data_IF_793933356872
#
_entry.id   IF_793933356872
#
_cell.length_a   1.000
_cell.length_b   1.000
_cell.length_c   1.000
_cell.angle_alpha   90.00
_cell.angle_beta   90.00
_cell.angle_gamma   90.00
#
_symmetry.space_group_name_H-M   'P 1'
#
loop_
_entity.id
_entity.type
_entity.pdbx_description
1 polymer ?
#
# COMPACT_ATOMS: atom_id res chain seq x y z
N UNK A 1 -17.29 -17.61 -18.59
CA UNK A 1 -16.73 -16.76 -17.76
C UNK A 1 -16.40 -15.00 -18.60
N UNK A 2 -17.07 -14.02 -18.30
CA UNK A 2 -16.35 -13.05 -18.65
C UNK A 2 -14.73 -12.16 -17.92
N UNK A 3 -14.00 -11.81 -19.27
CA UNK A 3 -12.30 -11.71 -18.62
C UNK A 3 -12.11 -10.46 -18.13
N UNK A 4 -13.36 -9.84 -18.16
CA UNK A 4 -13.53 -8.31 -17.52
C UNK A 4 -13.59 -8.31 -16.19
N UNK A 5 -14.77 -9.56 -15.59
CA UNK A 5 -14.96 -9.74 -14.37
C UNK A 5 -13.92 -10.46 -13.83
N UNK A 6 -13.03 -11.11 -13.93
CA UNK A 6 -12.20 -11.96 -13.46
C UNK A 6 -10.99 -10.83 -13.41
N UNK A 7 -10.45 -9.63 -14.22
CA UNK A 7 -9.83 -8.54 -13.94
C UNK A 7 -10.14 -8.09 -12.82
N UNK A 8 -11.05 -7.43 -13.06
CA UNK A 8 -11.58 -6.20 -11.68
C UNK A 8 -11.53 -7.07 -10.31
N UNK A 9 -12.13 -8.33 -10.50
CA UNK A 9 -12.19 -8.76 -9.11
C UNK A 9 -10.58 -9.36 -8.55
N UNK A 10 -9.85 -9.59 -9.38
CA UNK A 10 -8.08 -9.65 -8.95
C UNK A 10 -7.69 -8.30 -8.41
N UNK A 11 -7.87 -7.13 -9.09
CA UNK A 11 -7.63 -6.19 -8.48
C UNK A 11 -7.90 -4.93 -7.70
N UNK A 12 -8.80 -5.58 -7.32
CA UNK A 12 -10.11 -5.17 -5.97
C UNK A 12 -8.76 -6.19 -4.80
N UNK A 13 -8.86 -7.55 -4.93
CA UNK A 13 -8.20 -7.81 -4.06
C UNK A 13 -6.61 -7.82 -3.38
N UNK A 14 -6.50 -7.17 -5.29
CA UNK A 14 -4.40 -6.45 -4.68
C UNK A 14 -4.83 -5.34 -3.87
N UNK A 15 -5.90 -4.52 -4.63
CA UNK A 15 -5.89 -3.30 -3.95
C UNK A 15 -6.21 -3.13 -1.90
N UNK A 16 -6.84 -3.93 -1.72
CA UNK A 16 -6.91 -4.41 -0.66
C UNK A 16 -6.00 -5.07 0.22
N UNK A 17 -5.40 -5.74 -0.24
CA UNK A 17 -4.20 -6.47 0.35
C UNK A 17 -2.95 -5.41 0.46
N UNK A 18 -2.58 -4.50 -0.13
CA UNK A 18 -2.04 -3.09 -0.09
C UNK A 18 -2.15 -2.41 1.14
N UNK A 19 -3.64 -2.03 1.18
CA UNK A 19 -4.02 -1.25 1.90
C UNK A 19 -3.80 -2.29 3.84
N UNK A 20 -3.94 -3.23 3.75
CA UNK A 20 -4.25 -3.78 4.76
C UNK A 20 -2.45 -4.20 5.11
N UNK A 21 -1.37 -4.49 4.08
CA UNK A 21 -0.16 -4.15 4.56
C UNK A 21 0.30 -2.94 4.70
N UNK A 22 0.05 -2.35 4.48
CA UNK A 22 0.28 -0.55 4.76
C UNK A 22 -0.14 -0.07 6.29
N UNK A 23 -1.23 -0.21 6.24
CA UNK A 23 -1.82 -0.46 7.98
C UNK A 23 -0.90 -1.16 8.78
N UNK A 24 -0.81 -2.33 8.72
CA UNK A 24 0.41 -2.97 9.25
C UNK A 24 1.53 -2.09 9.76
N UNK A 25 2.25 -1.66 8.25
CA UNK A 25 3.18 -1.02 8.29
C UNK A 25 3.56 0.29 9.18
N UNK A 26 2.19 0.81 8.67
CA UNK A 26 2.33 1.37 9.54
C UNK A 26 2.42 1.82 11.46
N UNK A 27 1.47 0.88 11.75
CA UNK A 27 1.37 0.39 13.20
C UNK A 27 2.70 0.34 13.50
N UNK A 28 3.26 -0.55 12.70
CA UNK A 28 4.79 -0.71 13.27
C UNK A 28 5.59 0.49 13.20
N UNK A 29 5.41 1.11 12.12
CA UNK A 29 6.13 2.21 12.73
C UNK A 29 5.94 3.05 13.58
N UNK A 30 4.79 3.45 14.38
CA UNK A 30 4.25 4.33 15.35
C UNK A 30 5.04 3.72 16.52
N UNK A 31 5.23 2.48 15.99
CA UNK A 31 5.62 1.77 17.83
C UNK A 31 6.85 1.98 17.71
N UNK A 32 7.81 1.89 16.47
CA UNK A 32 8.90 2.21 16.40
C UNK A 32 9.79 4.08 16.94
N UNK A 33 8.68 4.56 16.35
CA UNK A 33 9.09 6.17 16.19
C UNK A 33 8.60 6.01 18.21
N UNK A 34 7.44 5.69 18.56
CA UNK A 34 7.49 5.63 19.94
C UNK A 34 8.49 5.37 21.13
N UNK A 35 9.07 4.15 20.64
CA UNK A 35 9.84 3.31 21.15
C UNK A 35 11.24 4.21 21.20
N UNK A 36 11.14 4.93 20.34
CA UNK A 36 12.48 6.18 19.98
C UNK A 36 13.98 5.07 19.32
N UNK A 37 13.64 4.25 18.63
CA UNK A 37 14.43 3.36 17.94
C UNK A 37 14.00 3.31 16.16
N UNK A 38 13.98 5.16 15.84
CA UNK A 38 13.72 5.17 14.69
C UNK A 38 15.37 6.12 14.20
N UNK A 39 15.69 6.22 13.10
CA UNK A 39 16.31 7.12 12.40
C UNK A 39 15.77 7.83 11.08
N UNK A 40 16.46 8.97 11.11
CA UNK A 40 16.07 9.59 10.00
C UNK A 40 15.97 8.71 8.62
N UNK A 41 16.67 8.27 8.63
CA UNK A 41 17.36 7.39 7.30
C UNK A 41 16.17 6.25 7.22
N UNK A 42 15.33 5.40 8.06
CA UNK A 42 14.16 4.49 8.21
C UNK A 42 13.45 5.33 7.64
N UNK A 43 12.72 6.31 8.13
CA UNK A 43 12.43 7.27 7.80
C UNK A 43 11.69 7.70 6.02
N UNK A 44 13.63 7.94 5.67
CA UNK A 44 13.27 8.24 4.27
C UNK A 44 13.19 7.01 3.63
N UNK A 45 13.53 5.76 4.24
CA UNK A 45 13.40 4.79 3.44
C UNK A 45 11.94 4.13 3.19
N UNK A 46 11.17 4.74 4.30
CA UNK A 46 9.72 4.39 4.67
C UNK A 46 8.67 5.28 3.40
N UNK A 47 8.76 6.61 3.67
CA UNK A 47 8.59 7.65 2.92
C UNK A 47 8.87 6.99 1.28
N UNK A 48 9.88 6.54 0.66
CA UNK A 48 10.14 6.17 -0.70
C UNK A 48 9.12 4.76 -0.69
N UNK A 49 9.30 4.23 0.07
CA UNK A 49 8.44 2.87 -0.16
C UNK A 49 6.78 3.22 0.09
N UNK A 50 6.16 4.56 0.63
CA UNK A 50 4.78 4.84 0.58
C UNK A 50 4.51 5.60 -0.69
N UNK A 51 5.52 5.92 -1.28
CA UNK A 51 5.37 6.86 -2.76
C UNK A 51 5.15 5.55 -3.77
N UNK A 52 5.83 4.85 -3.99
CA UNK A 52 5.50 3.45 -4.64
C UNK A 52 4.13 2.70 -4.20
N UNK A 53 4.02 2.86 -3.24
CA UNK A 53 2.22 2.21 -3.24
C UNK A 53 1.34 2.93 -3.49
N UNK A 54 1.64 4.14 -3.48
CA UNK A 54 1.08 5.45 -3.67
C UNK A 54 0.17 5.35 -5.29
N UNK A 55 1.36 5.13 -5.95
CA UNK A 55 0.93 5.02 -7.27
C UNK A 55 0.60 3.95 -7.57
N UNK A 56 0.79 2.34 -7.07
CA UNK A 56 0.25 1.15 -7.23
C UNK A 56 -1.38 1.73 -7.05
N UNK A 57 -1.91 1.51 -5.82
CA UNK A 57 -3.21 2.30 -5.27
C UNK A 57 -3.84 3.24 -6.01
N UNK A 58 -3.09 4.10 -7.19
CA UNK A 58 -3.59 5.29 -8.12
C UNK A 58 -3.73 4.43 -9.18
N UNK A 59 -2.80 3.29 -9.55
CA UNK A 59 -3.21 2.37 -11.31
C UNK A 59 -4.44 1.79 -10.80
N UNK A 60 -3.72 0.95 -9.73
CA UNK A 60 -5.52 -0.39 -9.41
C UNK A 60 -6.93 0.22 -9.40
N UNK A 61 -6.74 1.58 -8.73
CA UNK A 61 -8.03 2.35 -8.52
C UNK A 61 -8.70 2.70 -9.97
N UNK A 62 -7.37 3.27 -11.20
CA UNK A 62 -8.03 3.61 -12.42
C UNK A 62 -8.70 2.79 -13.16
N UNK A 63 -7.80 0.98 -12.84
CA UNK A 63 -8.57 -0.05 -13.69
C UNK A 63 -10.13 -0.16 -12.93
N UNK A 64 -10.58 0.42 -11.62
CA UNK A 64 -12.05 0.11 -11.58
C UNK A 64 -12.90 1.09 -11.53
N UNK A 65 -12.14 1.95 -12.06
CA UNK A 65 -13.21 2.95 -12.66
C UNK A 65 -13.19 3.00 -14.19
N UNK A 66 -12.24 2.34 -14.88
CA UNK A 66 -12.21 1.92 -16.52
C UNK A 66 -13.21 0.78 -16.96
#
# INVERSE_FOLDING_TARGET
MNRLAGKRHHSFYELLQLLIDEQGSTETLIQQVTSGRVTASDLQIKNKKYEELQQRITALTAEYNG
#
